data_IF_219807534290
#
_entry.id   IF_219807534290
#
_cell.length_a   1.000
_cell.length_b   1.000
_cell.length_c   1.000
_cell.angle_alpha   90.00
_cell.angle_beta   90.00
_cell.angle_gamma   90.00
#
_symmetry.space_group_name_H-M   'P 1'
#
loop_
_entity.id
_entity.type
_entity.pdbx_description
1 polymer ?
#
# COMPACT_ATOMS: atom_id res chain seq x y z
N UNK A 1 38.96 -39.31 35.75
CA UNK A 1 39.87 -38.07 35.12
C UNK A 1 39.16 -36.93 34.49
N UNK A 2 38.63 -36.58 35.63
CA UNK A 2 38.99 -35.06 35.91
C UNK A 2 38.56 -34.04 34.91
N UNK A 3 37.33 -32.80 35.19
CA UNK A 3 37.82 -31.73 35.61
C UNK A 3 38.57 -30.90 35.45
N UNK A 4 38.29 -29.82 34.96
CA UNK A 4 37.52 -28.44 35.19
C UNK A 4 37.88 -27.38 34.18
N UNK A 5 36.63 -26.32 34.28
CA UNK A 5 35.68 -25.77 34.79
C UNK A 5 34.41 -25.60 33.64
N UNK A 6 33.07 -24.83 33.64
CA UNK A 6 32.19 -23.77 34.41
C UNK A 6 32.95 -22.61 34.64
N UNK A 7 32.34 -21.70 33.82
CA UNK A 7 32.14 -19.88 34.33
C UNK A 7 30.82 -19.44 34.03
N UNK A 8 30.11 -19.21 34.28
CA UNK A 8 28.38 -17.81 34.30
C UNK A 8 28.61 -16.87 34.87
N UNK A 9 28.83 -15.91 34.11
CA UNK A 9 28.54 -14.38 34.51
C UNK A 9 26.93 -13.74 34.83
N UNK A 10 27.03 -13.38 36.17
CA UNK A 10 25.74 -12.93 36.66
C UNK A 10 25.06 -11.83 36.29
N UNK A 11 23.78 -12.16 36.42
CA UNK A 11 22.65 -11.16 36.07
C UNK A 11 22.63 -10.02 37.20
N UNK A 12 23.36 -8.18 36.78
CA UNK A 12 22.75 -7.21 37.65
C UNK A 12 21.65 -6.96 37.61
N UNK A 13 20.65 -6.75 38.55
CA UNK A 13 19.24 -6.07 39.07
C UNK A 13 20.07 -4.97 39.28
N UNK A 14 19.30 -3.80 38.26
CA UNK A 14 19.93 -2.74 38.96
C UNK A 14 18.44 -1.68 39.67
N UNK A 15 19.10 -1.35 40.36
CA UNK A 15 18.05 -0.52 41.70
C UNK A 15 17.35 0.39 41.09
N UNK A 16 15.60 -0.42 41.73
CA UNK A 16 14.73 0.78 41.84
C UNK A 16 14.84 2.34 42.96
N UNK A 17 14.23 3.10 41.94
CA UNK A 17 14.42 4.38 42.67
C UNK A 17 13.17 4.85 42.46
N UNK A 18 12.12 5.30 43.70
CA UNK A 18 10.91 5.96 43.29
C UNK A 18 10.50 7.29 44.36
N UNK A 19 10.27 7.89 43.71
CA UNK A 19 9.75 9.53 44.44
C UNK A 19 8.69 9.81 43.74
N UNK A 20 7.55 10.53 44.47
CA UNK A 20 6.28 10.34 44.13
C UNK A 20 6.13 12.72 44.41
N UNK A 21 5.12 12.70 43.46
CA UNK A 21 4.13 13.33 43.28
C UNK A 21 5.04 14.89 42.48
N UNK A 22 4.07 15.30 41.46
CA UNK A 22 3.62 16.99 41.44
C UNK A 22 2.81 17.07 41.05
N UNK A 23 1.48 17.17 41.72
CA UNK A 23 -0.44 17.33 41.15
C UNK A 23 -0.12 18.72 40.86
N UNK A 24 -0.90 18.66 39.55
CA UNK A 24 -1.84 20.22 39.48
C UNK A 24 -3.13 19.75 39.04
N UNK A 25 -3.97 20.08 39.19
CA UNK A 25 -5.41 20.27 38.58
C UNK A 25 -5.80 21.02 38.66
N UNK A 26 -6.36 21.14 37.09
CA UNK A 26 -7.12 22.19 37.15
C UNK A 26 -8.21 21.41 35.75
N UNK A 27 -9.40 22.25 35.75
CA UNK A 27 -10.42 21.78 34.83
C UNK A 27 -11.14 23.07 33.25
N UNK A 28 -11.16 22.22 32.65
CA UNK A 28 -12.06 22.57 31.24
C UNK A 28 -11.79 21.44 30.34
N UNK A 29 -13.41 20.57 29.92
CA UNK A 29 -14.78 20.50 29.92
C UNK A 29 -15.65 20.69 28.85
N UNK A 30 -16.66 19.92 29.08
CA UNK A 30 -17.35 19.41 27.97
C UNK A 30 -17.35 18.83 26.52
N UNK A 31 -17.54 17.67 27.40
CA UNK A 31 -18.63 16.47 26.60
C UNK A 31 -18.71 16.67 25.12
N UNK A 32 -18.58 15.89 24.63
CA UNK A 32 -19.27 14.38 23.52
C UNK A 32 -19.33 13.06 23.51
N UNK A 33 -20.34 12.43 23.38
CA UNK A 33 -20.53 11.25 22.92
C UNK A 33 -21.25 11.12 21.98
N UNK A 34 -20.43 10.78 20.92
CA UNK A 34 -21.62 10.72 19.80
C UNK A 34 -20.32 10.41 18.36
N UNK A 35 -20.83 9.69 17.68
CA UNK A 35 -21.45 8.67 17.39
C UNK A 35 -21.36 7.37 17.02
N UNK A 36 -21.91 6.16 17.69
CA UNK A 36 -21.53 4.87 17.40
C UNK A 36 -22.79 5.07 16.12
N UNK A 37 -22.59 5.85 14.64
CA UNK A 37 -23.12 5.54 13.58
C UNK A 37 -22.21 5.36 11.88
N UNK A 38 -21.37 4.95 11.96
CA UNK A 38 -20.53 4.91 10.84
C UNK A 38 -20.73 3.42 10.07
N UNK A 39 -21.59 2.51 10.28
CA UNK A 39 -22.10 1.37 9.17
C UNK A 39 -23.09 2.25 8.13
N UNK A 40 -22.42 3.23 7.87
CA UNK A 40 -23.43 3.76 6.30
C UNK A 40 -22.21 3.19 5.45
N UNK A 41 -22.19 2.43 4.61
CA UNK A 41 -21.27 2.00 3.72
C UNK A 41 -21.18 3.06 2.28
N UNK A 42 -20.51 4.16 2.19
CA UNK A 42 -20.47 5.10 1.67
C UNK A 42 -20.17 4.56 -0.23
N UNK A 43 -21.14 4.73 -0.84
CA UNK A 43 -20.77 4.81 -1.98
C UNK A 43 -19.74 6.45 -2.84
N UNK A 44 -18.56 6.82 -2.19
CA UNK A 44 -17.56 7.50 -1.99
C UNK A 44 -16.84 6.99 -2.90
N UNK A 45 -16.17 7.40 -4.26
CA UNK A 45 -15.46 7.13 -5.34
C UNK A 45 -14.17 6.81 -4.55
N UNK A 46 -13.29 5.59 -4.66
CA UNK A 46 -12.11 4.80 -4.24
C UNK A 46 -11.14 6.19 -4.08
N UNK A 47 -11.13 6.86 -5.14
CA UNK A 47 -9.94 8.09 -5.37
C UNK A 47 -9.93 8.96 -3.84
N UNK A 48 -11.11 9.38 -3.75
CA UNK A 48 -11.29 10.34 -2.48
C UNK A 48 -10.99 10.04 -1.28
N UNK A 49 -10.48 8.89 -0.84
CA UNK A 49 -9.92 8.40 0.30
C UNK A 49 -7.99 8.01 -0.21
N UNK A 50 -8.26 7.93 -1.11
CA UNK A 50 -6.68 8.23 -1.92
C UNK A 50 -5.89 9.34 -1.51
N UNK A 51 -6.53 10.26 -1.98
CA UNK A 51 -5.75 11.67 -1.89
C UNK A 51 -5.21 12.32 -0.95
N UNK A 52 -5.36 11.88 0.51
CA UNK A 52 -5.36 12.33 1.76
C UNK A 52 -4.83 11.58 2.67
N UNK A 53 -3.52 10.69 1.83
CA UNK A 53 -2.95 9.68 2.42
C UNK A 53 -1.89 9.76 2.93
N UNK A 54 -1.52 9.78 4.02
CA UNK A 54 -0.11 10.52 4.73
C UNK A 54 1.14 9.57 4.00
N UNK A 55 2.43 9.58 3.54
CA UNK A 55 3.60 7.83 3.25
C UNK A 55 3.95 7.04 3.57
N UNK A 56 3.81 7.00 5.03
CA UNK A 56 4.08 6.16 5.63
C UNK A 56 2.51 5.30 5.99
N UNK A 57 1.49 6.19 6.06
CA UNK A 57 0.35 5.34 6.13
C UNK A 57 -0.03 4.76 4.82
N UNK A 58 0.50 5.28 3.55
CA UNK A 58 0.33 4.62 2.01
C UNK A 58 0.92 3.09 2.13
N UNK A 59 2.18 3.18 2.99
CA UNK A 59 2.98 2.15 2.46
C UNK A 59 2.53 1.24 3.58
N UNK A 60 1.64 1.16 4.87
CA UNK A 60 1.45 0.30 5.61
C UNK A 60 0.14 -0.55 4.81
N UNK A 61 -0.74 0.08 4.24
CA UNK A 61 -2.43 0.25 3.89
C UNK A 61 -1.84 -0.58 2.54
N UNK A 62 -0.81 -0.41 1.80
CA UNK A 62 -0.32 -1.35 0.87
C UNK A 62 0.31 -2.52 1.26
N UNK A 63 1.14 -2.74 2.05
CA UNK A 63 1.76 -3.96 2.92
C UNK A 63 0.35 -4.56 3.45
N UNK A 64 -0.64 -4.54 3.64
CA UNK A 64 -1.33 -5.14 4.24
C UNK A 64 -2.09 -5.41 3.11
N UNK A 65 -2.58 -4.80 2.05
CA UNK A 65 -3.13 -5.38 1.00
C UNK A 65 -2.33 -6.28 0.08
N UNK A 66 -1.01 -6.21 0.46
CA UNK A 66 0.10 -7.41 -0.31
C UNK A 66 0.04 -8.66 0.42
N UNK A 67 -0.26 -8.72 1.93
CA UNK A 67 -0.54 -9.96 2.62
C UNK A 67 -2.00 -10.17 2.55
N UNK A 68 -2.52 -10.03 2.04
CA UNK A 68 -4.41 -10.43 1.84
C UNK A 68 -4.37 -11.27 0.88
N UNK A 69 -3.39 -10.38 -0.09
CA UNK A 69 -3.62 -11.47 -1.63
C UNK A 69 -2.74 -12.53 -1.42
N UNK A 70 -1.43 -12.58 -0.65
CA UNK A 70 -0.98 -13.93 -0.63
C UNK A 70 -1.87 -15.32 0.28
N UNK A 71 -2.63 -14.30 1.46
CA UNK A 71 -3.65 -15.04 1.89
C UNK A 71 -5.06 -15.47 1.25
N UNK A 72 -5.12 -15.36 0.56
CA UNK A 72 -6.23 -15.75 -1.19
C UNK A 72 -5.35 -16.60 -1.70
N UNK A 73 -4.58 -16.52 -1.77
CA UNK A 73 -3.56 -17.49 -2.50
C UNK A 73 -2.99 -16.92 -3.80
N UNK A 74 -3.63 -15.72 -4.19
CA UNK A 74 -2.92 -15.01 -5.15
C UNK A 74 -1.50 -14.57 -5.35
N UNK A 75 -0.64 -14.40 -5.83
CA UNK A 75 0.79 -14.11 -5.83
C UNK A 75 0.62 -12.93 -6.94
N UNK A 76 1.29 -11.40 -6.07
CA UNK A 76 1.55 -10.74 -6.77
C UNK A 76 2.33 -10.12 -7.81
N UNK A 77 3.32 -11.01 -7.33
CA UNK A 77 5.01 -10.99 -7.83
C UNK A 77 4.80 -12.12 -9.00
N UNK A 78 4.09 -12.20 -9.93
CA UNK A 78 4.77 -13.06 -11.00
C UNK A 78 6.01 -13.72 -12.14
N UNK A 79 6.36 -14.46 -12.19
CA UNK A 79 7.63 -14.88 -12.20
C UNK A 79 8.42 -14.83 -13.71
N UNK A 80 6.80 -14.96 -14.74
CA UNK A 80 7.13 -14.51 -15.85
C UNK A 80 5.88 -13.60 -16.52
N UNK A 81 6.13 -13.19 -17.40
CA UNK A 81 5.03 -12.34 -18.35
C UNK A 81 6.05 -12.12 -19.11
N UNK A 82 5.23 -12.75 -20.52
CA UNK A 82 4.87 -12.59 -22.03
C UNK A 82 4.83 -11.51 -22.86
N UNK A 83 5.89 -10.54 -22.52
CA UNK A 83 5.97 -9.42 -23.24
C UNK A 83 6.10 -9.95 -24.88
N UNK A 84 5.47 -8.97 -26.10
CA UNK A 84 5.31 -9.23 -27.24
C UNK A 84 5.66 -7.94 -28.16
N UNK A 85 6.36 -7.23 -27.89
CA UNK A 85 7.02 -6.04 -28.52
C UNK A 85 7.19 -5.40 -27.45
N UNK A 86 8.80 -4.11 -27.13
CA UNK A 86 8.93 -3.07 -26.51
C UNK A 86 7.95 -1.61 -26.82
N UNK A 87 7.75 -0.91 -25.79
CA UNK A 87 6.68 0.38 -26.14
C UNK A 87 7.40 1.17 -27.64
N UNK A 88 8.39 1.52 -27.17
CA UNK A 88 9.19 1.97 -28.56
C UNK A 88 9.10 1.06 -29.69
N UNK A 89 9.11 0.37 -30.29
CA UNK A 89 8.34 -0.64 -31.51
C UNK A 89 6.57 -0.63 -31.19
N UNK A 90 5.65 -0.40 -30.22
CA UNK A 90 4.70 -0.54 -30.27
C UNK A 90 4.03 1.00 -31.04
N UNK A 91 5.15 2.23 -30.72
CA UNK A 91 4.88 3.36 -30.86
C UNK A 91 5.35 3.78 -32.25
N UNK A 92 6.35 2.84 -32.72
CA UNK A 92 6.69 3.06 -34.09
C UNK A 92 5.64 2.13 -35.27
N UNK A 93 5.49 0.88 -34.84
CA UNK A 93 4.17 0.05 -35.91
C UNK A 93 3.00 1.24 -35.94
N UNK A 94 2.27 1.54 -34.56
CA UNK A 94 1.23 1.76 -34.83
C UNK A 94 0.84 3.70 -35.02
N UNK A 95 2.01 4.51 -34.90
CA UNK A 95 2.01 5.69 -35.26
C UNK A 95 1.53 6.53 -36.49
N UNK A 96 0.79 5.63 -37.13
CA UNK A 96 0.08 5.64 -38.66
C UNK A 96 -1.44 5.30 -38.74
N UNK A 97 -1.91 5.20 -37.40
CA UNK A 97 -3.55 5.13 -37.06
C UNK A 97 -4.10 5.95 -37.51
N UNK A 98 -5.50 5.93 -38.11
CA UNK A 98 -6.21 7.42 -38.12
C UNK A 98 -6.97 7.32 -36.57
N UNK A 99 -7.34 8.43 -36.32
CA UNK A 99 -7.93 9.13 -35.57
C UNK A 99 -9.66 8.10 -35.11
N UNK A 100 -9.43 7.11 -33.70
CA UNK A 100 -10.20 6.48 -33.29
C UNK A 100 -10.37 5.27 -34.12
N UNK A 101 -9.60 4.86 -34.87
CA UNK A 101 -9.23 3.11 -35.54
C UNK A 101 -8.64 2.47 -34.60
N UNK A 102 -9.24 1.26 -34.19
CA UNK A 102 -9.19 0.11 -33.56
C UNK A 102 -8.73 -1.35 -34.19
N UNK A 103 -8.10 -1.75 -33.80
CA UNK A 103 -7.72 -3.36 -34.71
C UNK A 103 -7.84 -4.15 -33.52
N UNK A 104 -9.15 -4.76 -33.43
CA UNK A 104 -9.67 -5.72 -32.55
C UNK A 104 -8.91 -7.00 -32.75
N UNK A 105 -8.77 -7.76 -33.95
CA UNK A 105 -8.22 -8.75 -34.14
C UNK A 105 -6.70 -8.48 -33.90
N UNK A 106 -5.83 -8.12 -32.93
CA UNK A 106 -4.89 -7.92 -32.97
C UNK A 106 -4.18 -7.40 -31.41
N UNK A 107 -4.10 -8.96 -30.67
CA UNK A 107 -3.60 -8.95 -28.99
C UNK A 107 -2.37 -8.34 -29.09
N UNK A 108 -1.78 -7.78 -28.69
CA UNK A 108 -0.14 -7.26 -28.14
C UNK A 108 0.00 -7.03 -26.33
N UNK A 109 0.68 -7.72 -25.90
CA UNK A 109 1.81 -8.04 -24.66
C UNK A 109 2.81 -6.95 -24.69
N UNK A 110 2.17 -5.69 -23.93
CA UNK A 110 3.26 -4.52 -22.96
C UNK A 110 3.45 -5.17 -21.63
N UNK A 111 4.78 -4.08 -21.44
CA UNK A 111 5.05 -3.97 -20.29
C UNK A 111 5.63 -2.83 -19.91
N UNK A 112 5.42 -2.19 -18.97
CA UNK A 112 6.36 -1.05 -18.66
C UNK A 112 5.99 -0.18 -16.89
N UNK A 113 6.71 0.87 -16.71
CA UNK A 113 6.26 1.03 -14.69
C UNK A 113 4.54 2.31 -15.45
N UNK A 114 3.78 1.58 -14.71
CA UNK A 114 2.64 2.95 -15.01
C UNK A 114 3.03 4.09 -14.16
N UNK A 115 3.15 5.17 -14.90
CA UNK A 115 3.25 6.55 -13.98
C UNK A 115 2.17 7.54 -13.13
N UNK A 116 1.05 7.56 -14.52
CA UNK A 116 -0.34 8.24 -13.74
C UNK A 116 -1.43 7.03 -14.24
N UNK A 117 -2.33 7.65 -13.73
CA UNK A 117 -3.95 7.21 -13.69
C UNK A 117 -4.37 8.15 -13.74
N UNK A 118 -5.68 8.12 -14.56
CA UNK A 118 -6.75 9.38 -14.14
C UNK A 118 -8.55 8.29 -14.43
N UNK A 119 -8.86 8.38 -13.75
CA UNK A 119 -10.25 7.69 -14.06
C UNK A 119 -11.63 8.97 -15.02
N UNK A 120 -12.22 8.54 -15.76
CA UNK A 120 -12.97 10.13 -16.82
C UNK A 120 -13.78 9.35 -15.79
N UNK A 121 -14.47 8.10 -16.61
CA UNK A 121 -15.98 7.45 -15.73
C UNK A 121 -15.80 6.34 -14.73
N UNK A 122 -16.90 5.96 -14.43
CA UNK A 122 -16.78 4.21 -13.82
C UNK A 122 -16.32 3.22 -14.57
N UNK A 123 -16.42 3.79 -15.97
CA UNK A 123 -15.56 2.21 -16.24
C UNK A 123 -14.23 2.67 -17.40
N UNK A 124 -13.93 3.59 -17.62
CA UNK A 124 -12.86 4.46 -18.30
C UNK A 124 -11.59 4.99 -17.49
N UNK A 125 -10.68 4.28 -17.86
CA UNK A 125 -9.29 4.46 -17.23
C UNK A 125 -7.97 4.83 -17.92
N UNK A 126 -7.62 6.23 -17.85
CA UNK A 126 -6.30 6.02 -18.60
C UNK A 126 -5.24 5.77 -17.86
N UNK A 127 -3.95 5.21 -18.84
CA UNK A 127 -2.79 5.05 -17.79
C UNK A 127 -1.29 5.55 -18.80
N UNK A 128 -0.68 5.97 -17.96
CA UNK A 128 0.23 6.45 -18.39
C UNK A 128 1.48 5.79 -18.77
N UNK A 129 2.38 4.75 -19.48
CA UNK A 129 3.15 3.80 -19.26
C UNK A 129 4.72 4.37 -20.00
N UNK A 130 5.68 3.89 -18.96
CA UNK A 130 6.99 4.09 -18.95
C UNK A 130 7.36 2.85 -19.69
#
# INVERSE_FOLDING_TARGET
>A
METTSSSTEPTAPVTTDTRISGTNTEQNGQSQAAEIQSCSRSNRPVSAYEEDINPTQYRENRLKYLASLKTEGHNPYSHKFRVSMLIAQYIDRYRGLSDGEHLEDVSVSLAGSRLWLVQDTLSCYFYLLL
#
